data_IF_365614394830
#
_entry.id   IF_365614394830
#
_cell.length_a   1.000
_cell.length_b   1.000
_cell.length_c   1.000
_cell.angle_alpha   90.00
_cell.angle_beta   90.00
_cell.angle_gamma   90.00
#
_symmetry.space_group_name_H-M   'P 1'
#
loop_
_entity.id
_entity.type
_entity.pdbx_description
1 polymer ?
#
# COMPACT_ATOMS: atom_id res chain seq x y z
N UNK A 1 56.56 36.68 10.27
CA UNK A 1 56.66 35.13 9.90
C UNK A 1 55.51 34.25 10.81
N UNK A 2 55.65 34.89 12.35
CA UNK A 2 54.39 33.89 12.43
C UNK A 2 52.90 34.79 12.40
N UNK A 3 52.72 36.21 11.88
CA UNK A 3 51.35 36.70 11.75
C UNK A 3 50.98 35.91 10.13
N UNK A 4 51.55 35.65 9.40
CA UNK A 4 51.15 35.21 8.01
C UNK A 4 50.53 34.14 7.82
N UNK A 5 50.99 32.89 8.68
CA UNK A 5 51.15 31.85 9.23
C UNK A 5 49.56 31.24 9.52
N UNK A 6 49.16 32.25 10.68
CA UNK A 6 47.85 32.34 10.74
C UNK A 6 46.54 33.10 10.24
N UNK A 7 46.71 34.17 9.39
CA UNK A 7 46.05 33.84 8.55
C UNK A 7 45.89 33.47 7.27
N UNK A 8 46.44 32.33 7.09
CA UNK A 8 46.48 31.19 5.95
C UNK A 8 45.51 30.61 6.40
N UNK A 9 45.74 29.74 7.72
CA UNK A 9 45.03 28.79 8.71
C UNK A 9 43.65 29.32 8.74
N UNK A 10 43.31 30.73 9.50
CA UNK A 10 41.79 31.47 9.16
C UNK A 10 40.92 31.40 7.94
N UNK A 11 41.80 31.72 7.00
CA UNK A 11 41.36 31.79 5.58
C UNK A 11 40.41 30.30 4.92
N UNK A 12 41.56 29.56 4.96
CA UNK A 12 41.57 28.19 4.56
C UNK A 12 40.28 27.01 5.67
N UNK A 13 40.24 27.43 6.68
CA UNK A 13 38.95 26.72 7.87
C UNK A 13 37.70 27.57 6.84
N UNK A 14 37.67 28.47 7.29
CA UNK A 14 36.37 29.33 6.12
C UNK A 14 35.83 28.95 5.14
N UNK A 15 36.95 28.87 4.01
CA UNK A 15 37.00 28.34 3.01
C UNK A 15 36.37 26.67 2.64
N UNK A 16 37.10 26.32 3.72
CA UNK A 16 36.35 24.64 3.43
C UNK A 16 35.16 24.34 4.48
N UNK A 17 34.73 24.72 5.52
CA UNK A 17 33.43 25.81 5.64
C UNK A 17 32.60 25.62 5.01
N UNK A 18 32.51 26.76 3.87
CA UNK A 18 31.92 27.29 2.92
C UNK A 18 31.67 26.15 2.36
N UNK A 19 32.51 25.48 1.24
CA UNK A 19 32.54 24.34 0.77
C UNK A 19 31.99 23.10 1.14
N UNK A 20 31.77 22.74 2.54
CA UNK A 20 31.08 22.00 2.93
C UNK A 20 29.83 21.91 2.61
N UNK A 21 29.10 23.80 3.12
CA UNK A 21 28.24 23.90 3.27
C UNK A 21 27.75 23.91 1.68
N UNK A 22 27.90 24.15 1.05
CA UNK A 22 27.31 24.03 -0.67
C UNK A 22 27.41 22.87 -1.25
N UNK A 23 28.30 21.92 -0.41
CA UNK A 23 28.33 20.89 -0.90
C UNK A 23 26.99 19.81 -0.10
N UNK A 24 26.88 20.22 0.95
CA UNK A 24 25.38 19.93 1.20
C UNK A 24 24.55 20.48 1.44
N UNK A 25 24.27 21.89 0.64
CA UNK A 25 22.72 22.16 -0.15
C UNK A 25 23.20 21.86 -1.70
N UNK A 26 23.94 21.40 -2.47
CA UNK A 26 24.33 20.33 -3.79
C UNK A 26 23.83 18.97 -3.47
N UNK A 27 23.51 18.08 -2.57
CA UNK A 27 22.64 16.70 -2.14
C UNK A 27 21.36 17.80 -2.34
N UNK A 28 20.78 17.11 -3.50
CA UNK A 28 19.38 16.67 -3.45
C UNK A 28 19.52 16.00 -2.32
N UNK A 29 18.76 16.09 -1.28
CA UNK A 29 17.77 15.03 -0.43
C UNK A 29 17.44 14.48 -1.63
N UNK A 30 17.69 13.58 -2.44
CA UNK A 30 16.83 13.04 -3.58
C UNK A 30 15.60 12.28 -2.39
N UNK A 31 14.53 13.46 -2.27
CA UNK A 31 13.22 13.62 -2.34
C UNK A 31 13.22 11.99 -3.07
N UNK A 32 12.84 10.69 -2.91
CA UNK A 32 12.73 10.04 -3.52
C UNK A 32 11.36 9.78 -4.70
N UNK A 33 12.31 10.40 -5.98
CA UNK A 33 10.96 11.07 -6.85
C UNK A 33 10.17 9.59 -6.72
N UNK A 34 8.46 10.60 -7.23
CA UNK A 34 7.78 9.09 -6.92
C UNK A 34 7.78 8.65 -8.72
N UNK A 35 7.61 7.68 -8.92
CA UNK A 35 8.08 7.43 -10.47
C UNK A 35 6.81 7.34 -10.61
N UNK A 36 5.97 7.85 -11.76
CA UNK A 36 5.14 7.25 -12.70
C UNK A 36 5.19 6.50 -14.24
N UNK A 37 5.11 5.29 -14.08
CA UNK A 37 4.53 4.72 -15.29
C UNK A 37 3.89 5.27 -16.94
N UNK A 38 4.22 5.00 -17.96
CA UNK A 38 3.34 5.23 -18.97
C UNK A 38 1.62 5.47 -18.92
N UNK A 39 1.33 4.51 -18.18
CA UNK A 39 -0.02 4.28 -17.38
C UNK A 39 -0.49 5.80 -16.45
N UNK A 40 0.74 6.33 -16.26
CA UNK A 40 0.21 7.48 -15.14
C UNK A 40 0.24 7.12 -13.66
N UNK A 41 0.20 5.78 -13.45
CA UNK A 41 0.21 5.41 -12.26
C UNK A 41 2.12 5.21 -11.49
N UNK A 42 1.85 5.25 -10.14
CA UNK A 42 3.23 4.92 -9.63
C UNK A 42 3.59 3.62 -10.13
N UNK A 43 4.72 2.84 -10.47
CA UNK A 43 4.98 2.05 -11.23
C UNK A 43 5.75 1.22 -10.07
N UNK A 44 5.72 0.10 -9.59
CA UNK A 44 6.49 -0.77 -8.36
C UNK A 44 7.69 -0.80 -9.37
N UNK A 45 8.21 -1.82 -10.25
CA UNK A 45 9.41 -1.54 -11.15
C UNK A 45 10.32 -0.74 -10.77
N UNK A 46 9.81 0.68 -11.42
CA UNK A 46 10.46 1.47 -11.33
C UNK A 46 10.72 2.47 -9.83
N UNK A 47 9.71 2.22 -8.93
CA UNK A 47 9.92 2.84 -7.33
C UNK A 47 11.07 2.10 -6.55
N UNK A 48 11.91 2.83 -6.02
CA UNK A 48 12.54 2.80 -5.21
C UNK A 48 12.43 1.35 -3.96
N UNK A 49 11.09 1.43 -3.86
CA UNK A 49 10.79 -0.31 -3.29
C UNK A 49 10.79 -0.97 -3.50
N UNK A 50 11.08 -1.16 -5.08
CA UNK A 50 10.93 -2.41 -5.77
C UNK A 50 11.68 -3.51 -5.02
N UNK A 51 13.34 -3.38 -4.88
CA UNK A 51 14.20 -4.17 -4.56
C UNK A 51 13.65 -4.89 -3.13
N UNK A 52 13.52 -4.44 -2.40
CA UNK A 52 12.82 -5.15 -0.81
C UNK A 52 11.54 -5.79 -1.21
N UNK A 53 10.62 -5.05 -1.74
CA UNK A 53 9.31 -5.52 -1.91
C UNK A 53 9.72 -7.04 -3.03
N UNK A 54 10.45 -6.57 -4.29
CA UNK A 54 10.87 -8.75 -4.75
C UNK A 54 11.55 -8.96 -3.98
N UNK A 55 11.99 -8.85 -3.22
CA UNK A 55 12.91 -10.04 -2.36
C UNK A 55 11.76 -10.98 -1.13
N UNK A 56 10.48 -10.11 -1.14
CA UNK A 56 9.28 -11.01 -0.76
C UNK A 56 8.77 -12.48 -1.86
N UNK A 57 9.15 -12.56 -3.01
CA UNK A 57 9.18 -13.18 -4.27
C UNK A 57 8.56 -14.65 -3.60
N UNK A 58 9.51 -15.20 -2.67
CA UNK A 58 9.65 -16.79 -1.84
C UNK A 58 8.62 -16.90 -1.00
N UNK A 59 7.93 -15.90 -0.41
CA UNK A 59 7.10 -15.93 0.55
C UNK A 59 5.69 -15.44 -0.18
N UNK A 60 5.49 -14.70 -1.32
CA UNK A 60 4.81 -13.98 -1.82
C UNK A 60 4.07 -15.80 -2.43
N UNK A 61 5.13 -16.50 -3.47
CA UNK A 61 4.66 -17.50 -4.07
C UNK A 61 4.45 -18.64 -2.98
N UNK A 62 4.71 -18.95 -1.64
CA UNK A 62 4.48 -19.94 -0.58
C UNK A 62 2.95 -19.13 -0.25
N UNK A 63 2.72 -18.17 -0.11
CA UNK A 63 1.41 -18.22 0.60
C UNK A 63 0.06 -18.26 -0.69
N UNK A 64 0.26 -17.49 -1.22
CA UNK A 64 -0.28 -17.21 -3.18
C UNK A 64 -0.81 -19.01 -3.49
N UNK A 65 0.29 -20.17 -3.13
CA UNK A 65 0.31 -21.53 -3.52
C UNK A 65 -0.40 -22.10 -2.34
N UNK A 66 -0.35 -21.67 -1.50
CA UNK A 66 -1.35 -22.29 0.01
C UNK A 66 -3.01 -22.26 -0.14
N UNK A 67 -3.07 -20.51 -0.76
CA UNK A 67 -3.92 -20.51 -0.91
C UNK A 67 -4.76 -20.88 -2.41
N UNK A 68 -4.18 -21.21 -3.54
CA UNK A 68 -4.70 -22.00 -5.04
C UNK A 68 -5.23 -23.49 -4.10
N UNK A 69 -4.09 -24.00 -2.99
CA UNK A 69 -4.05 -25.21 -3.03
C UNK A 69 -5.85 -25.35 -2.17
N UNK A 70 -6.14 -24.56 -1.35
CA UNK A 70 -6.96 -24.74 -0.53
C UNK A 70 -8.64 -23.90 -0.80
N UNK A 71 -8.35 -22.94 -1.92
CA UNK A 71 -9.96 -22.38 -2.33
C UNK A 71 -9.61 -22.66 -4.00
N UNK A 72 -8.92 -23.08 -4.34
CA UNK A 72 -8.68 -23.22 -6.28
C UNK A 72 -8.69 -25.12 -6.08
N UNK A 73 -8.11 -25.94 -4.83
CA UNK A 73 -7.78 -26.93 -5.49
C UNK A 73 -6.72 -27.31 -6.42
N UNK A 74 -6.04 -26.58 -6.16
CA UNK A 74 -4.82 -26.93 -6.95
C UNK A 74 -3.95 -27.73 -5.85
N UNK A 75 -2.07 -27.85 -6.92
CA UNK A 75 -1.13 -28.33 -6.19
C UNK A 75 -0.43 -27.05 -5.53
N UNK A 76 0.38 -27.63 -4.61
CA UNK A 76 1.13 -26.49 -3.73
C UNK A 76 2.24 -25.53 -4.55
N UNK A 77 2.46 -25.60 -6.24
CA UNK A 77 3.07 -25.11 -7.19
C UNK A 77 2.80 -24.30 -8.36
N UNK A 78 1.38 -23.97 -7.93
CA UNK A 78 0.21 -23.88 -9.13
C UNK A 78 1.00 -22.46 -9.68
N UNK A 79 1.28 -21.83 -8.70
CA UNK A 79 2.06 -20.41 -9.15
C UNK A 79 3.15 -20.40 -9.42
N UNK A 80 4.05 -19.51 -11.01
CA UNK A 80 5.69 -19.30 -10.56
C UNK A 80 5.60 -18.21 -10.33
N UNK A 81 7.09 -17.59 -10.59
CA UNK A 81 7.47 -16.77 -10.76
C UNK A 81 6.81 -15.69 -12.08
N UNK A 82 6.62 -16.34 -12.81
CA UNK A 82 6.33 -15.44 -14.24
C UNK A 82 4.54 -15.57 -14.08
N UNK A 83 4.20 -15.75 -13.21
CA UNK A 83 2.86 -15.47 -12.88
C UNK A 83 2.73 -14.32 -12.23
N UNK A 84 3.69 -13.58 -11.66
CA UNK A 84 3.42 -12.40 -10.31
C UNK A 84 3.82 -11.11 -11.81
N UNK A 85 2.60 -10.24 -11.59
CA UNK A 85 2.66 -9.30 -12.23
C UNK A 85 3.23 -7.81 -11.45
N UNK A 86 4.36 -7.93 -11.80
CA UNK A 86 5.45 -6.54 -10.93
C UNK A 86 4.85 -5.20 -11.72
N UNK A 87 4.91 -5.60 -13.27
CA UNK A 87 4.06 -4.33 -13.75
C UNK A 87 2.90 -4.28 -13.77
N UNK A 88 1.99 -4.78 -13.21
CA UNK A 88 0.54 -4.68 -13.10
C UNK A 88 0.07 -4.19 -11.77
N UNK A 89 1.44 -4.37 -10.62
CA UNK A 89 1.56 -3.63 -9.34
C UNK A 89 0.69 -2.32 -9.30
N UNK A 90 -0.19 -2.28 -8.47
CA UNK A 90 -0.31 -0.54 -8.11
C UNK A 90 -0.54 0.24 -6.65
N UNK A 91 -0.17 0.78 -5.96
CA UNK A 91 0.03 1.60 -4.91
C UNK A 91 -1.16 2.08 -4.37
N UNK A 92 -1.64 2.06 -3.35
CA UNK A 92 -2.71 2.61 -2.64
C UNK A 92 -2.50 3.35 -0.93
N UNK A 93 -2.57 4.74 -0.99
CA UNK A 93 -2.53 5.44 -0.10
C UNK A 93 -3.72 4.97 1.23
N UNK A 94 -3.10 4.83 2.07
CA UNK A 94 -4.44 5.46 2.83
C UNK A 94 -4.08 5.77 3.78
N UNK A 95 -4.98 6.17 4.74
CA UNK A 95 -5.22 7.70 5.75
C UNK A 95 -5.12 9.37 5.53
N UNK A 96 -4.59 9.10 4.57
CA UNK A 96 -4.53 10.37 4.30
C UNK A 96 -5.65 11.34 3.34
N UNK A 97 -5.99 12.29 3.46
CA UNK A 97 -7.00 13.04 3.16
C UNK A 97 -6.60 14.37 2.51
N UNK A 98 -6.35 14.71 1.23
CA UNK A 98 -6.17 15.60 0.37
C UNK A 98 -6.89 16.73 0.18
N UNK A 99 -8.09 16.10 0.82
CA UNK A 99 -9.12 17.58 0.96
C UNK A 99 -8.78 18.59 1.91
N UNK A 100 -8.15 18.34 3.01
CA UNK A 100 -7.52 18.95 4.27
C UNK A 100 -6.51 20.03 3.88
N UNK A 101 -5.87 19.39 2.77
CA UNK A 101 -4.47 20.18 2.53
C UNK A 101 -5.34 21.83 1.85
N UNK A 102 -6.36 22.23 1.51
CA UNK A 102 -6.59 23.29 0.96
C UNK A 102 -6.37 24.19 -0.15
N UNK A 103 -5.54 23.25 -0.69
CA UNK A 103 -4.86 23.43 -1.84
C UNK A 103 -5.05 22.66 -2.91
N UNK A 104 -4.90 22.62 -4.54
CA UNK A 104 -4.96 22.41 -5.48
C UNK A 104 -3.41 21.72 -5.82
N UNK A 105 -2.13 22.02 -5.28
CA UNK A 105 -1.06 21.64 -6.05
C UNK A 105 -0.48 20.13 -5.68
N UNK A 106 0.21 19.80 -6.66
CA UNK A 106 0.41 18.10 -7.02
C UNK A 106 1.73 18.53 -5.75
N UNK A 107 2.42 19.26 -5.65
CA UNK A 107 3.95 18.75 -4.73
C UNK A 107 3.29 18.74 -3.44
N UNK A 108 2.20 19.85 -2.89
CA UNK A 108 1.68 19.55 -1.28
C UNK A 108 1.35 17.78 -0.89
N UNK A 109 0.30 18.00 -1.61
CA UNK A 109 -0.29 16.30 -1.88
C UNK A 109 1.17 15.47 -1.66
N UNK A 110 1.70 15.54 -2.98
CA UNK A 110 2.82 14.14 -2.96
C UNK A 110 3.60 14.20 -1.90
N UNK A 111 4.12 15.45 -1.05
CA UNK A 111 4.61 15.60 0.00
C UNK A 111 3.84 14.71 1.59
N UNK A 112 2.64 15.39 1.33
CA UNK A 112 1.78 14.87 2.22
C UNK A 112 1.55 13.05 2.34
N UNK A 113 1.70 12.75 0.69
CA UNK A 113 1.55 10.86 0.47
C UNK A 113 2.95 10.24 1.03
N UNK A 114 4.16 11.04 1.07
CA UNK A 114 5.39 10.50 1.53
C UNK A 114 5.75 10.76 3.00
N UNK A 115 5.26 11.80 3.68
CA UNK A 115 5.42 12.04 5.21
C UNK A 115 4.83 11.00 6.20
N UNK A 116 3.14 11.46 5.41
CA UNK A 116 2.13 10.79 6.22
C UNK A 116 1.07 9.25 5.71
N UNK A 117 1.69 9.48 4.60
CA UNK A 117 1.12 8.35 3.37
C UNK A 117 1.44 6.79 3.60
N UNK A 118 0.59 5.80 4.39
CA UNK A 118 0.22 4.55 4.53
C UNK A 118 0.04 3.60 3.17
N UNK A 119 1.59 3.40 2.51
CA UNK A 119 1.39 2.88 0.97
C UNK A 119 0.94 1.59 0.99
N UNK A 120 0.17 0.82 0.35
CA UNK A 120 -0.17 -0.59 0.39
C UNK A 120 0.08 -0.97 -1.67
N UNK A 121 1.50 -1.56 -1.50
CA UNK A 121 1.35 -2.47 -2.91
C UNK A 121 0.55 -3.94 -3.09
N UNK A 122 -0.56 -3.35 -4.43
CA UNK A 122 -1.30 -4.62 -4.41
C UNK A 122 -0.93 -5.13 -5.78
N UNK A 123 -0.30 -6.30 -5.68
CA UNK A 123 0.79 -7.21 -6.68
C UNK A 123 -0.19 -8.31 -6.86
N UNK A 124 -0.52 -8.07 -8.19
CA UNK A 124 -1.65 -9.33 -9.03
C UNK A 124 -0.59 -10.79 -9.69
N UNK A 125 -1.38 -11.99 -8.99
CA UNK A 125 -0.73 -13.21 -9.35
C UNK A 125 -1.83 -14.03 -10.40
N UNK A 126 -1.14 -14.70 -11.67
CA UNK A 126 -2.23 -15.14 -12.66
C UNK A 126 -1.80 -16.18 -13.19
N UNK A 127 -2.70 -17.66 -13.12
CA UNK A 127 -2.30 -18.53 -13.54
C UNK A 127 -3.84 -19.30 -13.95
N UNK A 128 -3.93 -19.71 -15.27
CA UNK A 128 -4.88 -20.67 -15.83
C UNK A 128 -6.51 -20.23 -15.44
N UNK A 129 -6.60 -18.68 -15.48
CA UNK A 129 -7.75 -18.26 -15.03
C UNK A 129 -8.18 -17.90 -13.69
N UNK A 130 -7.23 -18.30 -12.50
CA UNK A 130 -7.28 -17.82 -11.52
C UNK A 130 -6.54 -17.21 -10.73
N UNK A 131 -6.77 -16.12 -9.46
CA UNK A 131 -5.77 -14.90 -9.89
C UNK A 131 -6.38 -14.70 -8.09
N UNK A 132 -4.76 -14.18 -7.96
CA UNK A 132 -4.65 -13.87 -6.66
C UNK A 132 -4.12 -12.37 -6.26
N UNK A 133 -4.29 -11.97 -5.40
CA UNK A 133 -3.95 -9.72 -4.88
C UNK A 133 -3.26 -10.27 -4.08
N UNK A 134 -2.44 -9.72 -3.54
CA UNK A 134 -1.14 -10.08 -3.01
C UNK A 134 -0.88 -8.56 -2.20
N UNK A 135 -1.31 -8.02 -1.15
CA UNK A 135 -0.78 -6.95 -0.77
C UNK A 135 0.40 -6.74 0.36
N UNK A 136 0.92 -5.79 -0.22
CA UNK A 136 2.49 -5.36 0.22
C UNK A 136 2.56 -4.19 1.11
N UNK A 137 2.99 -4.33 2.42
CA UNK A 137 2.85 -2.86 3.13
C UNK A 137 4.07 -2.39 4.33
N UNK A 138 4.69 -1.45 4.32
CA UNK A 138 5.74 -1.25 5.76
C UNK A 138 4.74 -1.07 6.92
N UNK A 139 5.13 -2.47 7.86
CA UNK A 139 4.47 -3.30 8.96
C UNK A 139 5.21 -2.39 10.49
N UNK A 140 3.67 -1.70 10.55
CA UNK A 140 3.49 -0.51 11.82
C UNK A 140 4.30 -1.20 12.86
N UNK A 141 4.54 -0.57 13.93
CA UNK A 141 4.84 -1.33 15.30
C UNK A 141 3.46 -2.02 15.81
N UNK A 142 3.71 -2.68 16.42
CA UNK A 142 2.70 -3.20 17.04
C UNK A 142 2.02 -2.14 18.37
N UNK A 143 1.17 -1.75 18.63
CA UNK A 143 0.63 -0.67 19.71
C UNK A 143 0.23 -1.77 21.03
N UNK A 144 0.50 -0.96 21.80
CA UNK A 144 0.24 -1.31 23.67
C UNK A 144 -1.03 -1.89 23.62
N UNK A 145 -2.11 -1.80 23.40
CA UNK A 145 -3.60 -1.82 23.06
C UNK A 145 -3.43 -3.79 22.53
N UNK A 146 -2.56 -3.74 21.66
CA UNK A 146 -2.17 -4.80 20.78
C UNK A 146 -1.52 -6.30 21.67
N UNK A 147 -0.97 -5.62 22.57
CA UNK A 147 0.08 -6.39 23.89
C UNK A 147 -1.02 -8.01 24.38
N UNK A 148 -2.36 -6.95 24.52
CA UNK A 148 -3.43 -7.97 25.14
C UNK A 148 -4.03 -9.17 24.52
N UNK A 149 -3.95 -8.78 23.23
CA UNK A 149 -4.43 -9.53 22.15
C UNK A 149 -3.45 -10.77 21.57
N UNK A 150 -2.21 -10.58 21.70
CA UNK A 150 -1.38 -11.10 20.93
C UNK A 150 -0.24 -12.20 22.13
N UNK A 151 0.03 -13.22 21.91
CA UNK A 151 1.15 -14.03 22.66
C UNK A 151 2.43 -13.15 22.55
N UNK A 152 3.45 -13.06 23.82
CA UNK A 152 4.63 -12.95 23.40
C UNK A 152 5.47 -12.94 22.50
N UNK A 153 5.26 -13.86 21.82
CA UNK A 153 6.19 -14.34 20.89
C UNK A 153 5.91 -13.43 19.35
N UNK A 154 4.39 -13.29 19.39
CA UNK A 154 3.45 -12.70 18.27
C UNK A 154 3.92 -11.39 18.06
N UNK A 155 4.02 -10.80 19.15
CA UNK A 155 4.59 -9.41 19.73
C UNK A 155 5.82 -9.13 19.12
N UNK A 156 6.85 -10.00 19.45
CA UNK A 156 7.93 -9.64 19.45
C UNK A 156 8.31 -9.65 18.27
N UNK A 157 7.52 -11.00 16.96
CA UNK A 157 7.83 -11.14 15.85
C UNK A 157 7.37 -9.80 15.14
N UNK A 158 6.69 -8.85 15.55
CA UNK A 158 5.34 -7.56 15.23
C UNK A 158 6.53 -6.28 15.20
N UNK A 159 7.33 -6.58 16.50
CA UNK A 159 8.55 -5.64 16.80
C UNK A 159 9.43 -5.47 16.05
N UNK A 160 9.97 -6.94 15.50
CA UNK A 160 11.35 -7.00 14.38
C UNK A 160 11.13 -6.72 13.29
N UNK A 161 9.39 -7.11 12.66
CA UNK A 161 8.88 -6.41 11.36
C UNK A 161 9.00 -5.50 11.11
N UNK A 162 8.45 -4.31 12.15
CA UNK A 162 8.23 -3.17 12.27
C UNK A 162 9.14 -2.39 11.43
N UNK A 163 8.70 -0.92 10.51
CA UNK A 163 10.04 -0.68 9.57
C UNK A 163 9.95 -1.62 8.54
N UNK A 164 10.01 -2.59 8.22
CA UNK A 164 10.01 -3.24 7.03
C UNK A 164 9.21 -3.64 6.56
N UNK A 165 9.10 -4.26 4.93
CA UNK A 165 8.00 -4.79 3.51
C UNK A 165 7.80 -5.74 4.18
N UNK A 166 6.55 -6.26 4.61
CA UNK A 166 5.95 -7.58 4.63
C UNK A 166 4.28 -7.91 4.14
N UNK A 167 3.90 -8.89 3.51
CA UNK A 167 3.06 -9.71 3.02
C UNK A 167 1.44 -9.17 3.95
N UNK A 168 0.86 -7.82 4.15
CA UNK A 168 0.09 -7.79 4.77
C UNK A 168 -1.61 -8.59 4.76
N UNK A 169 -1.83 -8.90 3.33
CA UNK A 169 -3.33 -9.44 2.84
C UNK A 169 -2.76 -10.19 1.86
N UNK A 170 -3.34 -11.37 1.16
CA UNK A 170 -3.84 -12.13 0.12
C UNK A 170 -5.53 -11.99 -0.13
N UNK A 171 -5.66 -11.77 -1.18
CA UNK A 171 -7.04 -12.13 -1.71
C UNK A 171 -7.11 -12.52 -2.68
N UNK A 172 -7.97 -14.42 -2.72
CA UNK A 172 -8.61 -14.51 -4.04
C UNK A 172 -9.12 -13.37 -5.23
N UNK A 173 -9.66 -13.75 -6.44
CA UNK A 173 -10.45 -12.71 -7.49
C UNK A 173 -10.44 -14.07 -7.96
N UNK A 174 -12.34 -13.43 -8.41
CA UNK A 174 -13.06 -14.30 -9.66
C UNK A 174 -12.45 -14.09 -11.01
N UNK A 175 -12.18 -12.59 -11.18
CA UNK A 175 -11.60 -11.92 -12.34
C UNK A 175 -10.49 -11.28 -11.89
N UNK A 176 -9.04 -11.35 -12.19
CA UNK A 176 -8.28 -10.21 -11.85
C UNK A 176 -8.74 -8.94 -13.63
N UNK A 177 -8.92 -8.16 -12.95
CA UNK A 177 -9.37 -6.76 -13.88
C UNK A 177 -8.13 -5.91 -13.37
N UNK A 178 -7.38 -5.64 -14.33
CA UNK A 178 -6.48 -4.71 -14.83
C UNK A 178 -7.15 -3.21 -13.89
N UNK A 179 -6.22 -2.74 -12.48
CA UNK A 179 -7.33 -1.89 -11.49
C UNK A 179 -7.16 -0.75 -12.37
N UNK A 180 -5.64 -0.15 -13.08
CA UNK A 180 -5.12 0.57 -13.25
C UNK A 180 -5.81 0.89 -14.85
N UNK A 181 -6.03 0.12 -15.99
CA UNK A 181 -6.99 -0.17 -16.80
C UNK A 181 -8.34 0.28 -16.84
N UNK A 182 -8.88 -0.10 -15.33
CA UNK A 182 -10.21 0.24 -15.39
C UNK A 182 -10.85 1.52 -15.07
N UNK A 183 -9.38 2.14 -14.43
CA UNK A 183 -9.75 3.42 -13.90
C UNK A 183 -9.56 4.64 -14.98
N UNK A 184 -8.57 4.05 -15.75
CA UNK A 184 -8.29 4.69 -16.93
C UNK A 184 -9.34 4.78 -17.73
N UNK A 185 -10.14 3.52 -18.24
CA UNK A 185 -11.31 3.63 -18.90
C UNK A 185 -12.35 4.11 -18.10
N UNK A 186 -12.46 4.33 -16.97
CA UNK A 186 -13.84 5.52 -16.46
C UNK A 186 -13.32 6.37 -17.28
N UNK A 187 -11.94 7.19 -16.33
CA UNK A 187 -11.77 8.53 -16.53
C UNK A 187 -12.09 9.14 -18.38
N UNK A 188 -11.56 8.19 -19.26
CA UNK A 188 -12.11 8.50 -20.31
C UNK A 188 -13.04 8.54 -20.73
N UNK A 189 -14.30 7.46 -20.35
CA UNK A 189 -15.56 7.44 -20.76
C UNK A 189 -16.32 8.71 -20.11
N UNK A 190 -15.61 9.73 -19.15
CA UNK A 190 -16.09 10.79 -18.36
C UNK A 190 -15.20 11.88 -18.94
N UNK A 191 -14.59 11.85 -20.22
CA UNK A 191 -13.87 12.72 -21.01
C UNK A 191 -12.95 13.55 -20.20
N UNK A 192 -12.39 13.16 -19.24
CA UNK A 192 -10.43 13.13 -18.58
C UNK A 192 -9.87 12.88 -19.53
N UNK A 193 -9.17 13.64 -20.66
CA UNK A 193 -7.71 13.90 -21.29
C UNK A 193 -7.15 12.21 -20.85
N UNK A 194 -6.48 11.75 -21.76
CA UNK A 194 -5.55 10.77 -21.17
C UNK A 194 -3.88 11.33 -21.03
N UNK A 195 -2.92 10.61 -20.33
CA UNK A 195 -1.48 10.75 -19.85
C UNK A 195 -1.77 11.89 -19.22
N UNK A 196 -2.54 12.02 -17.85
CA UNK A 196 -2.91 12.38 -16.84
C UNK A 196 -2.11 11.28 -15.50
N UNK A 197 -1.20 11.89 -14.62
CA UNK A 197 -0.85 11.30 -13.38
C UNK A 197 -1.82 11.26 -12.56
N UNK A 198 -1.75 9.68 -11.82
CA UNK A 198 -2.97 9.49 -11.13
C UNK A 198 -2.58 8.69 -9.65
N UNK A 199 -3.24 9.04 -8.44
CA UNK A 199 -2.84 8.75 -7.35
C UNK A 199 -4.06 7.84 -6.49
N UNK A 200 -3.72 6.75 -6.28
CA UNK A 200 -5.02 6.02 -5.84
C UNK A 200 -4.41 6.20 -4.25
N UNK A 201 -5.97 6.49 -3.92
CA UNK A 201 -6.40 6.99 -1.74
C UNK A 201 -7.71 5.90 -1.81
N UNK A 202 -7.63 5.31 -0.64
CA UNK A 202 -8.54 4.52 0.37
C UNK A 202 -8.57 5.09 1.60
N UNK A 203 -10.00 4.73 1.93
CA UNK A 203 -10.27 5.11 3.34
C UNK A 203 -9.95 6.08 4.31
N UNK A 204 -10.17 7.18 3.82
CA UNK A 204 -9.47 8.75 4.25
C UNK A 204 -11.05 9.49 5.17
N UNK A 205 -10.67 10.12 5.81
CA UNK A 205 -11.56 11.25 7.07
C UNK A 205 -13.45 10.84 6.70
N UNK A 206 -13.55 11.04 6.00
CA UNK A 206 -14.96 11.30 5.18
C UNK A 206 -15.32 10.08 4.29
N UNK A 207 -14.41 9.09 3.81
CA UNK A 207 -15.13 8.13 2.36
C UNK A 207 -14.07 7.15 2.77
N UNK A 208 -14.92 5.88 2.38
CA UNK A 208 -14.11 4.71 2.16
C UNK A 208 -14.24 3.88 1.20
N UNK A 209 -14.50 4.43 -0.10
CA UNK A 209 -14.54 3.96 -1.06
C UNK A 209 -13.29 4.55 -1.88
N UNK A 210 -12.28 3.39 -2.43
CA UNK A 210 -11.37 3.79 -3.10
C UNK A 210 -11.98 4.95 -4.35
N UNK A 211 -10.62 5.97 -4.63
CA UNK A 211 -10.69 7.36 -5.35
C UNK A 211 -9.21 7.25 -6.10
N UNK A 212 -9.38 7.42 -7.46
CA UNK A 212 -8.25 7.93 -8.58
C UNK A 212 -8.48 9.58 -8.31
N UNK A 213 -7.25 10.06 -7.93
CA UNK A 213 -6.91 11.40 -8.02
C UNK A 213 -6.22 11.87 -9.29
N UNK A 214 -6.48 12.79 -10.44
CA UNK A 214 -5.64 13.45 -11.62
C UNK A 214 -4.95 14.02 -11.07
N UNK A 215 -3.80 14.19 -11.72
CA UNK A 215 -2.46 15.41 -11.30
C UNK A 215 -2.69 15.94 -13.11
N UNK A 216 -2.37 16.84 -13.30
CA UNK A 216 -2.33 17.78 -14.78
C UNK A 216 -1.87 19.19 -14.26
N UNK A 217 -0.32 19.35 -14.83
CA UNK A 217 0.27 20.58 -14.84
C UNK A 217 0.58 21.07 -13.50
N UNK A 218 1.07 20.00 -12.61
CA UNK A 218 1.46 20.41 -11.63
C UNK A 218 0.08 20.57 -10.30
N UNK A 219 -1.14 20.51 -10.92
CA UNK A 219 -2.15 20.26 -10.51
C UNK A 219 -3.48 19.35 -10.05
N UNK A 220 -3.19 19.50 -9.08
CA UNK A 220 -5.02 18.43 -8.45
C UNK A 220 -6.50 18.84 -9.52
N UNK A 221 -6.59 17.92 -10.64
CA UNK A 221 -7.58 18.01 -11.55
C UNK A 221 -9.41 17.44 -11.30
N UNK A 222 -8.90 16.45 -10.88
CA UNK A 222 -10.23 15.81 -10.63
C UNK A 222 -10.25 14.14 -10.03
N UNK A 223 -11.35 13.57 -9.71
CA UNK A 223 -11.31 12.69 -9.14
C UNK A 223 -12.65 11.82 -9.12
N UNK A 224 -12.32 10.49 -9.40
CA UNK A 224 -12.61 9.32 -10.16
C UNK A 224 -13.11 8.43 -8.62
N UNK A 225 -14.24 7.81 -8.26
CA UNK A 225 -15.00 7.51 -7.03
C UNK A 225 -15.10 5.95 -8.01
N UNK A 226 -14.94 4.85 -7.04
CA UNK A 226 -14.66 3.42 -7.51
C UNK A 226 -15.42 2.60 -6.60
N UNK A 227 -15.84 1.52 -7.30
CA UNK A 227 -16.10 0.09 -6.59
C UNK A 227 -14.68 -0.36 -5.77
N UNK A 228 -14.63 -0.48 -4.63
CA UNK A 228 -13.74 -1.55 -4.16
C UNK A 228 -13.61 -2.78 -5.17
N UNK A 229 -12.30 -3.43 -5.77
CA UNK A 229 -12.19 -4.49 -6.02
C UNK A 229 -12.60 -5.32 -4.53
N UNK A 230 -14.12 -6.26 -4.62
CA UNK A 230 -13.79 -7.31 -3.36
C UNK A 230 -12.47 -8.15 -3.11
N UNK A 231 -12.09 -7.87 -2.33
CA UNK A 231 -10.93 -8.66 -1.45
C UNK A 231 -11.71 -9.55 -0.28
N UNK A 232 -12.22 -11.13 -1.58
CA UNK A 232 -12.19 -12.30 -0.91
C UNK A 232 -10.96 -12.72 -0.20
N UNK A 233 -10.87 -13.24 0.93
CA UNK A 233 -9.33 -14.33 1.13
C UNK A 233 -8.45 -14.24 2.11
N UNK A 234 -9.40 -13.35 3.15
CA UNK A 234 -8.81 -13.43 4.84
C UNK A 234 -10.24 -14.43 4.84
N UNK A 235 -9.36 -15.75 5.83
CA UNK A 235 -10.89 -16.61 6.31
C UNK A 235 -11.23 -16.36 7.22
N UNK A 236 -11.85 -14.64 7.45
CA UNK A 236 -12.64 -13.79 7.94
C UNK A 236 -12.91 -12.45 6.93
N UNK A 237 -14.46 -11.96 6.59
CA UNK A 237 -14.41 -11.08 5.26
C UNK A 237 -14.35 -10.06 6.50
N UNK A 238 -13.17 -9.38 5.99
CA UNK A 238 -13.04 -7.71 6.02
C UNK A 238 -14.39 -7.31 5.73
N UNK A 239 -15.48 -7.02 6.67
CA UNK A 239 -16.28 -5.89 6.76
C UNK A 239 -15.83 -5.11 6.80
N UNK A 240 -15.56 -4.28 6.12
CA UNK A 240 -15.48 -3.02 5.74
C UNK A 240 -16.88 -2.88 5.81
N UNK A 241 -17.53 -2.35 6.76
CA UNK A 241 -18.78 -1.70 6.98
C UNK A 241 -18.74 -1.01 5.50
N UNK A 242 -19.50 -1.20 4.44
CA UNK A 242 -19.37 -0.07 3.77
C UNK A 242 -20.70 0.65 3.66
N UNK A 243 -20.60 2.19 4.46
CA UNK A 243 -21.09 3.21 4.65
C UNK A 243 -20.60 3.73 3.73
N UNK A 244 -21.97 3.18 3.03
CA UNK A 244 -22.75 3.71 1.37
C UNK A 244 -22.37 5.33 1.55
N UNK A 245 -21.12 6.20 1.03
CA UNK A 245 -21.28 7.39 1.61
C UNK A 245 -22.70 7.91 0.35
N UNK A 246 -23.92 8.26 1.11
CA UNK A 246 -25.13 8.45 0.39
C UNK A 246 -25.17 9.67 -0.44
N UNK A 247 -23.65 10.81 -0.77
CA UNK A 247 -24.41 11.83 -1.85
C UNK A 247 -23.00 11.81 -2.52
N UNK A 248 -22.38 10.49 -2.63
CA UNK A 248 -21.90 10.21 -4.55
C UNK A 248 -21.63 9.42 -4.78
N UNK A 249 -21.93 9.25 -6.20
CA UNK A 249 -22.49 7.71 -7.03
C UNK A 249 -20.76 7.55 -7.22
N UNK A 250 -21.25 6.08 -6.99
CA UNK A 250 -20.10 5.36 -7.94
C UNK A 250 -19.80 5.40 -8.90
N UNK A 251 -18.42 5.12 -9.77
CA UNK A 251 -18.27 5.27 -11.24
C UNK A 251 -18.54 7.29 -11.56
N UNK A 252 -19.04 8.38 -10.37
CA UNK A 252 -18.32 9.55 -10.59
C UNK A 252 -17.17 9.89 -11.08
N UNK A 253 -17.17 10.66 -11.77
CA UNK A 253 -15.67 11.36 -12.06
C UNK A 253 -16.02 13.39 -11.69
N UNK A 254 -15.07 14.06 -11.07
CA UNK A 254 -15.68 15.19 -9.99
C UNK A 254 -14.89 15.74 -10.48
N UNK A 255 -14.79 17.47 -10.77
CA UNK A 255 -13.47 18.11 -10.61
C UNK A 255 -13.10 17.88 -8.65
N UNK A 256 -11.89 18.33 -8.96
CA UNK A 256 -11.18 18.31 -7.56
C UNK A 256 -11.89 19.48 -6.57
N UNK A 257 -12.00 20.51 -7.04
CA UNK A 257 -12.45 21.94 -6.30
C UNK A 257 -14.04 21.06 -5.76
N UNK A 258 -15.15 20.87 -6.70
CA UNK A 258 -16.30 20.20 -6.34
C UNK A 258 -15.97 19.38 -5.26
N UNK A 259 -15.30 17.90 -5.17
CA UNK A 259 -14.87 17.23 -4.47
C UNK A 259 -14.81 17.76 -2.88
N UNK A 260 -13.51 18.60 -2.66
CA UNK A 260 -13.37 19.41 -1.48
C UNK A 260 -14.52 20.35 -1.12
N UNK A 261 -15.44 21.03 -1.85
CA UNK A 261 -17.34 21.00 -1.29
C UNK A 261 -18.01 20.06 -0.87
N UNK A 262 -17.74 18.94 -1.77
CA UNK A 262 -18.51 17.63 -0.92
C UNK A 262 -17.96 17.01 0.04
N UNK A 263 -16.78 17.18 0.62
CA UNK A 263 -16.05 16.79 1.76
C UNK A 263 -16.42 17.43 2.46
N UNK A 264 -15.78 19.37 2.74
CA UNK A 264 -16.15 20.15 3.51
C UNK A 264 -17.73 19.57 4.13
N UNK A 265 -18.84 19.31 3.43
CA UNK A 265 -20.51 19.47 4.18
C UNK A 265 -20.81 17.73 4.60
N UNK A 266 -19.60 16.89 4.16
CA UNK A 266 -20.14 15.45 4.12
C UNK A 266 -19.64 15.48 6.08
N UNK A 267 -20.67 14.71 6.60
CA UNK A 267 -19.85 14.52 8.31
C UNK A 267 -18.94 13.38 7.74
N UNK A 268 -18.11 13.19 8.95
CA UNK A 268 -17.34 11.84 9.12
C UNK A 268 -18.37 10.77 9.31
N UNK A 269 -17.71 9.65 8.87
CA UNK A 269 -18.43 7.85 9.28
C UNK A 269 -19.06 7.40 10.57
N UNK A 270 -20.12 7.69 10.28
CA UNK A 270 -20.45 6.83 12.14
C UNK A 270 -19.22 6.02 12.68
N UNK A 271 -18.36 6.59 13.97
CA UNK A 271 -16.99 6.04 14.25
C UNK A 271 -17.52 4.24 14.32
N UNK A 272 -16.36 3.35 13.02
CA UNK A 272 -15.99 2.39 13.26
C UNK A 272 -14.80 2.47 13.05
N UNK A 273 -13.45 2.43 13.75
CA UNK A 273 -12.42 2.18 14.46
C UNK A 273 -12.01 2.02 12.79
N UNK A 274 -11.09 2.40 11.98
CA UNK A 274 -10.31 1.39 10.91
C UNK A 274 -8.77 0.95 12.01
N UNK A 275 -9.73 -0.21 12.28
CA UNK A 275 -8.52 -0.73 12.37
C UNK A 275 -7.24 -1.13 11.52
N UNK A 276 -5.74 -0.71 12.03
CA UNK A 276 -4.36 -1.08 11.31
C UNK A 276 -4.79 -2.43 10.86
N UNK A 277 -4.37 -3.09 9.90
CA UNK A 277 -4.09 -3.76 8.63
C UNK A 277 -3.32 -5.20 9.79
N UNK A 278 -3.63 -5.48 10.72
CA UNK A 278 -2.44 -6.43 12.07
C UNK A 278 -4.21 -7.48 12.23
N UNK A 279 -4.39 -8.58 11.61
CA UNK A 279 -4.96 -9.71 11.79
C UNK A 279 -4.19 -10.69 11.09
N UNK A 280 -3.73 -10.64 10.36
CA UNK A 280 -3.65 -11.93 9.36
C UNK A 280 -2.53 -12.62 9.76
N UNK A 281 -1.65 -12.29 10.45
CA UNK A 281 -0.52 -13.23 11.64
C UNK A 281 -0.87 -14.04 12.64
N UNK A 282 -2.25 -13.61 13.30
CA UNK A 282 -2.98 -14.61 14.43
C UNK A 282 -3.84 -15.93 14.10
N UNK A 283 -4.35 -15.94 12.75
CA UNK A 283 -5.05 -17.07 12.52
C UNK A 283 -4.20 -18.18 11.99
N UNK A 284 -3.18 -17.66 11.16
CA UNK A 284 -2.50 -18.95 9.87
C UNK A 284 -1.53 -19.50 11.86
N UNK A 285 -1.08 -19.10 13.00
CA UNK A 285 -0.41 -20.09 13.82
C UNK A 285 -1.42 -20.79 14.71
N UNK A 286 -2.81 -20.07 14.74
CA UNK A 286 -3.68 -21.01 15.16
C UNK A 286 -4.09 -22.12 14.60
N UNK A 287 -4.50 -22.50 12.99
CA UNK A 287 -4.67 -22.93 12.06
C UNK A 287 -3.52 -24.44 12.19
N UNK A 288 -2.13 -23.86 12.16
CA UNK A 288 -1.12 -24.97 11.81
C UNK A 288 -0.86 -25.34 13.51
N UNK A 289 -0.64 -24.79 14.49
CA UNK A 289 -0.66 -25.43 15.79
C UNK A 289 -1.88 -26.30 16.03
N UNK A 290 -3.32 -26.34 15.06
CA UNK A 290 -4.45 -27.02 15.96
C UNK A 290 -4.55 -28.08 14.52
N UNK A 291 -3.75 -28.03 13.57
CA UNK A 291 -3.58 -28.98 12.68
C UNK A 291 -2.03 -29.73 12.59
N UNK A 292 -1.21 -29.23 13.41
CA UNK A 292 0.13 -30.23 14.28
C UNK A 292 -0.48 -31.07 15.17
N UNK A 293 -1.68 -30.52 15.95
CA UNK A 293 -1.88 -30.93 17.34
C UNK A 293 -3.00 -32.85 17.12
N UNK A 294 -3.84 -31.74 15.78
CA UNK A 294 -4.28 -33.34 15.37
C UNK A 294 -3.75 -34.24 14.11
N UNK A 295 -2.95 -34.02 13.87
CA UNK A 295 -1.91 -34.63 13.20
C UNK A 295 -0.84 -35.85 13.75
N UNK A 296 -0.36 -35.34 15.04
CA UNK A 296 0.27 -35.55 16.30
C UNK A 296 -0.82 -36.75 17.28
N UNK A 297 -1.90 -36.04 17.29
CA UNK A 297 -3.13 -37.43 18.42
C UNK A 297 -3.79 -38.49 17.02
N UNK A 298 -3.75 -38.15 15.76
CA UNK A 298 -4.14 -39.47 14.94
C UNK A 298 -3.30 -39.80 14.57
N UNK A 299 -1.84 -39.42 14.66
CA UNK A 299 -0.54 -40.40 14.42
C UNK A 299 -0.05 -41.33 15.61
N UNK A 300 -0.45 -40.57 17.00
CA UNK A 300 0.15 -41.40 18.15
C UNK A 300 -0.73 -42.18 18.85
N UNK A 301 -2.35 -41.94 18.30
CA UNK A 301 -3.20 -43.19 18.92
C UNK A 301 -2.86 -44.49 17.99
N UNK A 302 -2.58 -45.39 18.79
CA UNK A 302 -2.34 -46.87 18.65
C UNK A 302 -3.91 -46.96 18.77
N UNK A 303 -4.26 -47.75 17.72
CA UNK A 303 -5.70 -48.70 17.79
C UNK A 303 -5.22 -49.45 18.95
N UNK A 304 -6.76 -49.32 19.59
CA UNK A 304 -6.85 -50.21 21.36
C UNK A 304 -7.46 -51.60 20.19
N UNK A 305 -6.40 -52.55 20.50
CA UNK A 305 -6.96 -54.01 20.25
C UNK A 305 -7.18 -54.37 21.85
#
# INVERSE_FOLDING_TARGET
>A
MKAEQERGSTCMKRSVCSVLILLLLLCPVAADAQEFGENGFESLPLSPEFEEISALESEILTQANHIAAVEFGQEDSFFSREDIGWDKAYKLYYECDPYELGTDCADELLALLSEEGNGLWEIPLSNEGKWVLVGVSVSSAPTDEMRDALTPEEFTRLEQQAGNWSICRIGVRKELEDYPAQVDALLQCQGVAPGCQKVLLQAFSKMRSPVALTIRDGRMESVAVFQEPWVLGTSKPFVFGSAKSSNIKEGAVLPFGQMCEIMERMDPPSSIPVQPLIIGVLSGTALLAALAIWLIWKFTRKPAK
#
